data_IF_296363015489
#
_entry.id   IF_296363015489
#
_cell.length_a   1.000
_cell.length_b   1.000
_cell.length_c   1.000
_cell.angle_alpha   90.00
_cell.angle_beta   90.00
_cell.angle_gamma   90.00
#
_symmetry.space_group_name_H-M   'P 1'
#
loop_
_entity.id
_entity.type
_entity.pdbx_description
1 polymer ?
#
# COMPACT_ATOMS: atom_id res chain seq x y z
N UNK A 1 10.00 6.81 1.42
CA UNK A 1 9.18 5.69 1.45
C UNK A 1 8.97 5.50 3.09
N UNK A 2 7.94 5.36 3.62
CA UNK A 2 7.58 5.03 5.02
C UNK A 2 7.94 3.26 4.86
N UNK A 3 8.11 2.89 5.95
CA UNK A 3 8.11 1.80 6.56
C UNK A 3 7.14 0.38 5.18
N UNK A 4 5.85 0.48 5.95
CA UNK A 4 5.14 -0.03 5.01
C UNK A 4 4.51 0.42 3.88
N UNK A 5 5.13 1.59 3.21
CA UNK A 5 5.19 1.59 1.82
C UNK A 5 6.15 0.59 1.04
N UNK A 6 8.08 0.54 1.63
CA UNK A 6 8.58 -0.55 1.29
C UNK A 6 7.95 -2.30 1.52
N UNK A 7 7.37 -2.32 2.54
CA UNK A 7 6.91 -3.61 3.07
C UNK A 7 5.71 -4.17 1.96
N UNK A 8 4.54 -3.45 1.59
CA UNK A 8 3.75 -3.20 0.65
C UNK A 8 4.45 -4.18 -1.01
N UNK A 9 5.79 -3.09 -1.49
CA UNK A 9 6.12 -3.44 -2.52
C UNK A 9 6.80 -4.70 -2.91
N UNK A 10 7.58 -5.20 -1.32
CA UNK A 10 8.25 -6.60 -1.19
C UNK A 10 7.05 -7.39 -1.49
N UNK A 11 6.41 -7.29 -0.66
CA UNK A 11 4.81 -7.91 -0.54
C UNK A 11 4.56 -8.44 -2.17
N UNK A 12 4.44 -7.61 -2.90
CA UNK A 12 3.75 -7.41 -4.03
C UNK A 12 5.07 -7.95 -5.66
N UNK A 13 6.32 -7.52 -4.71
CA UNK A 13 7.08 -8.22 -5.76
C UNK A 13 7.26 -9.76 -5.65
N UNK A 14 7.14 -10.03 -4.32
CA UNK A 14 6.47 -11.85 -3.86
C UNK A 14 4.79 -12.04 -4.04
N UNK A 15 4.31 -11.60 -4.55
CA UNK A 15 2.99 -12.02 -4.36
C UNK A 15 2.45 -13.51 -4.63
N UNK A 16 3.06 -14.41 -5.68
CA UNK A 16 3.79 -15.54 -6.48
C UNK A 16 3.55 -16.38 -4.66
N UNK A 17 4.40 -16.14 -4.39
CA UNK A 17 4.77 -16.78 -2.93
C UNK A 17 3.53 -17.01 -1.72
N UNK A 18 2.83 -15.77 -1.72
CA UNK A 18 2.06 -15.55 -0.61
C UNK A 18 1.08 -16.51 -0.10
N UNK A 19 0.91 -16.64 0.93
CA UNK A 19 -0.30 -17.51 1.41
C UNK A 19 -1.60 -16.78 1.79
N UNK A 20 -2.69 -17.06 1.94
CA UNK A 20 -3.71 -16.44 2.79
C UNK A 20 -3.59 -16.55 4.09
N UNK A 21 -2.72 -17.49 4.54
CA UNK A 21 -2.81 -17.28 6.23
C UNK A 21 -1.37 -16.86 6.74
N UNK A 22 -0.71 -16.03 6.20
CA UNK A 22 0.57 -15.07 6.19
C UNK A 22 0.09 -13.68 7.00
N UNK A 23 0.11 -14.07 8.48
CA UNK A 23 -0.80 -13.03 9.40
C UNK A 23 0.11 -11.49 9.04
N UNK A 24 1.32 -11.61 9.01
CA UNK A 24 2.68 -11.02 8.62
C UNK A 24 2.24 -10.08 7.47
N UNK A 25 1.98 -10.78 6.19
CA UNK A 25 1.50 -10.09 4.96
C UNK A 25 0.08 -9.31 5.28
N UNK A 26 -0.68 -9.95 5.72
CA UNK A 26 -1.73 -9.71 6.14
C UNK A 26 -1.75 -8.71 6.98
N UNK A 27 -1.32 -8.24 8.22
CA UNK A 27 -1.71 -6.88 9.11
C UNK A 27 -0.69 -5.84 7.94
N UNK A 28 0.57 -6.02 7.20
CA UNK A 28 0.64 -4.92 6.66
C UNK A 28 -0.15 -4.72 5.26
N UNK A 29 -0.69 -5.41 4.78
CA UNK A 29 -2.04 -5.35 3.61
C UNK A 29 -3.08 -4.17 4.63
N UNK A 30 -3.51 -4.92 5.83
CA UNK A 30 -4.72 -4.46 6.42
C UNK A 30 -4.48 -2.82 7.24
N UNK A 31 -2.84 -2.94 7.15
CA UNK A 31 -2.84 -1.58 7.86
C UNK A 31 -2.77 -0.62 6.68
N UNK A 32 -2.14 -0.77 5.64
CA UNK A 32 -2.81 -0.52 4.30
C UNK A 32 -4.11 0.35 3.84
N UNK A 33 -4.64 -1.00 3.63
CA UNK A 33 -6.75 -0.69 3.20
C UNK A 33 -6.78 0.16 4.47
N UNK A 34 -6.82 0.18 5.64
CA UNK A 34 -7.56 0.58 6.95
C UNK A 34 -7.24 2.27 6.81
N UNK A 35 -5.61 2.78 6.25
CA UNK A 35 -5.30 4.11 6.32
C UNK A 35 -6.00 4.70 4.68
N UNK A 36 -6.90 3.89 3.94
CA UNK A 36 -7.49 4.39 2.76
C UNK A 36 -8.84 4.34 3.06
N UNK A 37 -9.26 3.46 4.02
CA UNK A 37 -10.34 3.48 4.93
C UNK A 37 -10.85 4.67 5.52
N UNK A 38 -9.89 5.13 6.10
CA UNK A 38 -10.03 6.58 6.91
C UNK A 38 -9.66 7.59 6.16
N UNK A 39 -9.75 7.60 5.52
CA UNK A 39 -9.05 8.68 4.56
C UNK A 39 -7.28 9.14 4.53
N UNK A 40 -6.52 8.58 5.80
CA UNK A 40 -5.54 8.95 6.21
C UNK A 40 -4.42 8.85 4.93
N UNK A 41 -4.78 7.64 3.97
CA UNK A 41 -4.23 7.58 2.55
C UNK A 41 -4.83 7.82 1.45
N UNK A 42 -4.27 8.10 0.09
CA UNK A 42 -5.04 8.13 -0.77
C UNK A 42 -4.35 8.04 -2.01
N UNK A 43 -4.93 7.24 -3.06
CA UNK A 43 -3.72 5.89 -4.26
C UNK A 43 -3.40 7.44 -5.18
N UNK A 44 -4.05 8.56 -4.87
CA UNK A 44 -3.67 9.52 -5.81
C UNK A 44 -4.12 11.12 -5.38
N UNK A 45 -3.31 11.70 -5.53
CA UNK A 45 -3.46 13.07 -4.98
C UNK A 45 -3.02 14.27 -6.17
N UNK A 46 -3.29 15.54 -5.61
CA UNK A 46 -2.91 16.52 -6.24
C UNK A 46 -1.52 17.27 -5.43
N UNK A 47 -0.22 17.29 -6.21
CA UNK A 47 1.08 17.52 -5.64
C UNK A 47 0.74 19.12 -6.07
N UNK A 48 2.04 19.74 -4.83
CA UNK A 48 2.04 20.78 -5.09
C UNK A 48 2.20 22.21 -6.23
N UNK A 49 2.76 21.04 -7.36
CA UNK A 49 2.81 21.49 -8.79
C UNK A 49 1.37 21.67 -9.49
N UNK A 50 0.61 21.25 -8.73
CA UNK A 50 -1.20 21.17 -9.90
C UNK A 50 -0.98 19.30 -10.44
N UNK A 51 0.15 18.60 -10.41
CA UNK A 51 0.77 17.43 -11.12
C UNK A 51 -0.35 16.33 -9.82
N UNK A 52 -0.83 15.46 -10.74
CA UNK A 52 -1.11 13.88 -9.80
C UNK A 52 0.07 13.00 -9.23
N UNK A 53 0.10 12.96 -8.26
CA UNK A 53 1.00 11.74 -7.95
C UNK A 53 0.03 10.67 -7.47
N UNK A 54 0.71 9.67 -7.67
CA UNK A 54 -0.10 8.29 -7.80
C UNK A 54 1.02 7.25 -6.78
N UNK A 55 0.22 7.14 -5.87
CA UNK A 55 1.10 6.18 -5.09
C UNK A 55 0.53 4.63 -5.08
N UNK A 56 1.62 4.00 -6.23
CA UNK A 56 1.39 3.07 -6.48
C UNK A 56 1.46 1.69 -5.17
N UNK A 57 1.99 2.20 -4.47
CA UNK A 57 2.10 0.81 -3.28
C UNK A 57 0.81 0.65 -2.82
N UNK A 58 -0.29 1.76 -2.58
CA UNK A 58 -1.33 1.73 -2.39
C UNK A 58 -2.37 0.82 -2.97
N UNK A 59 -1.99 0.44 -4.39
CA UNK A 59 -2.63 0.04 -5.20
C UNK A 59 -2.03 -1.40 -5.10
N UNK A 60 -1.23 -1.86 -4.90
CA UNK A 60 -0.63 -3.15 -4.83
C UNK A 60 -1.33 -3.72 -3.72
N UNK A 61 -1.66 -3.25 -2.15
CA UNK A 61 -2.25 -2.98 -1.11
C UNK A 61 -3.94 -3.77 -1.48
N UNK A 62 -4.31 -3.53 -2.73
CA UNK A 62 -5.80 -3.63 -2.98
C UNK A 62 -6.01 -5.09 -4.05
#
# INVERSE_FOLDING_TARGET
MSDLSTTINDLWDRRGELSPDDAEANRAILEAVTLLDRGEARVAEVGADDEVVVHEWLKQAI
#
